data_IF_911927505034
#
_entry.id   IF_911927505034
#
_cell.length_a   1.000
_cell.length_b   1.000
_cell.length_c   1.000
_cell.angle_alpha   90.00
_cell.angle_beta   90.00
_cell.angle_gamma   90.00
#
_symmetry.space_group_name_H-M   'P 1'
#
loop_
_entity.id
_entity.type
_entity.pdbx_description
1 polymer ?
#
# COMPACT_ATOMS: atom_id res chain seq x y z
N UNK A 1 4.64 -12.57 -8.84
CA UNK A 1 4.60 -11.48 -9.95
C UNK A 1 4.02 -10.38 -10.12
N UNK A 2 2.56 -10.37 -9.06
CA UNK A 2 1.52 -9.40 -9.02
C UNK A 2 2.26 -7.78 -8.25
N UNK A 3 3.36 -8.02 -7.40
CA UNK A 3 3.34 -7.26 -6.75
C UNK A 3 4.63 -5.76 -7.35
N UNK A 4 5.01 -6.13 -8.13
CA UNK A 4 6.12 -5.70 -9.12
C UNK A 4 5.22 -4.69 -9.86
N UNK A 5 3.97 -4.73 -10.51
CA UNK A 5 2.95 -4.24 -10.88
C UNK A 5 2.78 -3.07 -10.69
N UNK A 6 2.28 -2.67 -8.85
CA UNK A 6 1.59 -1.83 -8.35
C UNK A 6 2.51 -0.73 -8.45
N UNK A 7 3.34 -0.56 -8.45
CA UNK A 7 4.90 0.88 -8.18
C UNK A 7 4.41 1.00 -9.30
N UNK A 8 5.10 0.43 -10.35
CA UNK A 8 4.89 0.92 -12.04
C UNK A 8 4.11 1.67 -12.61
N UNK A 9 2.92 0.98 -12.32
CA UNK A 9 1.43 1.42 -12.39
C UNK A 9 1.20 2.97 -11.51
N UNK A 10 1.42 2.57 -10.43
CA UNK A 10 1.74 3.79 -9.27
C UNK A 10 2.12 5.37 -9.97
N UNK A 11 3.83 4.83 -10.79
CA UNK A 11 4.79 5.82 -11.34
C UNK A 11 3.63 6.55 -12.43
N UNK A 12 3.32 5.52 -13.44
CA UNK A 12 2.71 6.30 -14.34
C UNK A 12 1.79 6.87 -13.92
N UNK A 13 1.19 6.59 -13.69
CA UNK A 13 -0.53 7.19 -13.30
C UNK A 13 -0.12 8.79 -12.76
N UNK A 14 1.04 8.56 -12.04
CA UNK A 14 1.06 10.00 -10.89
C UNK A 14 2.19 10.96 -11.94
N UNK A 15 3.03 10.28 -13.31
CA UNK A 15 3.06 11.06 -13.97
C UNK A 15 1.81 11.90 -14.49
N UNK A 16 1.04 11.14 -14.95
CA UNK A 16 0.11 11.66 -15.39
C UNK A 16 -1.25 12.53 -15.06
N UNK A 17 -0.82 12.50 -13.90
CA UNK A 17 -1.98 13.02 -12.83
C UNK A 17 -1.01 14.34 -12.44
N UNK A 18 0.22 14.47 -12.43
CA UNK A 18 0.92 15.50 -11.28
C UNK A 18 1.88 16.40 -12.93
N UNK A 19 2.18 15.81 -13.85
CA UNK A 19 2.86 16.57 -14.79
C UNK A 19 2.16 17.58 -15.61
N UNK A 20 2.31 19.05 -15.56
CA UNK A 20 1.32 19.74 -16.12
C UNK A 20 2.36 20.09 -18.18
N UNK A 21 3.42 19.84 -17.95
CA UNK A 21 4.45 19.63 -18.93
C UNK A 21 3.82 18.62 -19.92
N UNK A 22 3.17 17.24 -20.31
CA UNK A 22 2.70 16.64 -20.71
C UNK A 22 2.07 16.89 -21.83
N UNK A 23 2.29 16.82 -23.39
CA UNK A 23 1.08 16.58 -24.33
C UNK A 23 0.15 16.04 -23.96
N UNK A 24 -1.18 16.32 -25.17
CA UNK A 24 -2.49 14.96 -24.53
C UNK A 24 -1.91 14.22 -25.09
N UNK A 25 -0.71 14.18 -26.45
CA UNK A 25 -0.61 12.86 -26.81
C UNK A 25 0.58 11.93 -25.82
N UNK A 26 1.14 12.24 -24.69
CA UNK A 26 1.81 12.03 -24.04
C UNK A 26 0.79 11.30 -23.01
N UNK A 27 -0.20 12.25 -22.28
CA UNK A 27 -1.20 11.92 -21.69
C UNK A 27 -1.95 10.32 -22.22
N UNK A 28 -2.63 10.76 -23.02
CA UNK A 28 -3.49 9.65 -23.65
C UNK A 28 -2.20 8.01 -23.97
N UNK A 29 -1.20 8.44 -24.39
CA UNK A 29 -0.22 7.09 -24.08
C UNK A 29 0.04 6.50 -22.87
N UNK A 30 -0.17 7.26 -22.26
CA UNK A 30 -0.04 6.58 -20.52
C UNK A 30 -1.75 6.43 -19.79
N UNK A 31 -2.59 6.90 -20.78
CA UNK A 31 -4.03 6.39 -19.79
C UNK A 31 -4.51 5.23 -21.18
N UNK A 32 -4.08 4.90 -22.31
CA UNK A 32 -4.45 3.87 -22.80
C UNK A 32 -4.04 2.70 -22.22
N UNK A 33 -3.47 2.31 -21.02
CA UNK A 33 -2.62 1.35 -20.36
C UNK A 33 -3.98 1.14 -19.16
N UNK A 34 -4.76 1.81 -18.49
CA UNK A 34 -5.80 2.25 -17.80
C UNK A 34 -6.98 2.33 -18.29
N UNK A 35 -7.92 1.47 -18.11
CA UNK A 35 -9.28 1.95 -18.31
C UNK A 35 -10.35 2.60 -16.97
N UNK A 36 -9.22 3.16 -16.27
CA UNK A 36 -9.74 3.99 -15.28
C UNK A 36 -9.43 5.67 -15.50
N UNK A 37 -10.10 6.76 -15.28
CA UNK A 37 -9.35 7.99 -15.43
C UNK A 37 -8.30 8.16 -14.75
N UNK A 38 -7.47 8.49 -15.03
CA UNK A 38 -6.50 9.12 -14.46
C UNK A 38 -6.56 10.18 -12.87
N UNK A 39 -7.68 10.92 -13.10
CA UNK A 39 -8.24 11.71 -11.85
C UNK A 39 -8.50 10.57 -10.48
N UNK A 40 -8.55 9.42 -10.15
CA UNK A 40 -9.17 8.03 -9.59
C UNK A 40 -7.67 8.12 -8.89
N UNK A 41 -6.67 8.42 -9.52
CA UNK A 41 -5.03 8.35 -9.01
C UNK A 41 -5.47 8.47 -7.67
N UNK A 42 -4.41 8.01 -6.71
CA UNK A 42 -4.64 8.24 -4.93
C UNK A 42 -3.17 7.84 -4.99
N UNK A 43 -2.31 8.72 -3.94
CA UNK A 43 -0.87 9.21 -4.13
C UNK A 43 -0.67 7.45 -2.84
N UNK A 44 -1.38 7.13 -1.94
CA UNK A 44 -0.73 6.52 -0.90
C UNK A 44 -2.15 4.93 -0.61
N UNK A 45 -2.51 4.63 -2.26
CA UNK A 45 -3.34 3.44 -2.68
C UNK A 45 -3.24 3.01 -4.03
N UNK A 46 -3.06 1.72 -4.37
CA UNK A 46 -2.75 1.59 -5.22
C UNK A 46 -3.61 0.75 -6.05
N UNK A 47 -4.69 0.56 -5.32
CA UNK A 47 -5.96 -0.32 -6.00
C UNK A 47 -6.49 0.16 -7.22
N UNK A 48 -6.83 1.86 -7.38
CA UNK A 48 -7.60 2.18 -8.44
C UNK A 48 -6.54 1.90 -9.65
N UNK A 49 -4.98 1.94 -9.44
CA UNK A 49 -4.07 1.44 -10.69
C UNK A 49 -3.74 -0.26 -11.20
N UNK A 50 -4.92 -0.82 -10.63
CA UNK A 50 -4.65 -2.41 -10.34
C UNK A 50 -5.43 -3.09 -10.32
N UNK A 51 -5.99 -4.51 -10.55
CA UNK A 51 -6.99 -5.11 -11.25
C UNK A 51 -7.80 -4.65 -12.33
N UNK A 52 -8.69 -4.42 -12.38
CA UNK A 52 -9.73 -4.08 -13.35
C UNK A 52 -9.24 -3.35 -14.76
N UNK A 53 -8.44 -2.53 -13.31
CA UNK A 53 -8.25 -0.94 -14.16
C UNK A 53 -6.87 -0.95 -15.16
N UNK A 54 -6.27 -1.70 -15.10
CA UNK A 54 -4.85 -1.79 -15.84
C UNK A 54 -5.36 -2.88 -16.98
N UNK A 55 -5.27 -2.64 -18.20
CA UNK A 55 -4.83 -3.47 -19.18
C UNK A 55 -3.70 -4.93 -19.02
N UNK A 56 -4.13 -5.58 -18.66
CA UNK A 56 -3.39 -6.97 -18.16
C UNK A 56 -3.63 -8.02 -19.34
N UNK A 57 -4.61 -7.67 -20.62
CA UNK A 57 -4.38 -8.60 -21.62
C UNK A 57 -3.24 -7.82 -22.44
N UNK A 58 -3.50 -6.81 -22.74
CA UNK A 58 -2.11 -5.86 -23.66
C UNK A 58 -1.02 -6.14 -23.18
N UNK A 59 -0.74 -5.80 -21.75
CA UNK A 59 0.53 -5.93 -20.68
C UNK A 59 0.84 -7.67 -20.95
N UNK A 60 -0.09 -9.03 -20.68
CA UNK A 60 0.37 -10.05 -21.72
C UNK A 60 0.84 -10.67 -22.67
N UNK A 61 0.29 -9.37 -23.61
CA UNK A 61 0.39 -9.76 -25.21
C UNK A 61 1.79 -9.11 -25.44
N UNK A 62 1.99 -7.59 -25.01
CA UNK A 62 3.06 -6.86 -25.44
C UNK A 62 3.83 -6.46 -23.92
N UNK A 63 4.31 -6.81 -23.57
CA UNK A 63 5.08 -6.56 -21.83
C UNK A 63 6.50 -5.23 -22.35
N UNK A 64 6.63 -5.81 -23.41
CA UNK A 64 7.64 -4.99 -23.96
C UNK A 64 7.48 -2.74 -24.02
N UNK A 65 6.33 -3.33 -24.83
CA UNK A 65 5.70 -1.46 -24.80
C UNK A 65 5.51 -1.16 -23.66
N UNK A 66 4.77 -1.78 -22.58
CA UNK A 66 4.82 -1.01 -21.07
C UNK A 66 6.01 -0.86 -20.62
N UNK A 67 6.91 -1.64 -20.66
CA UNK A 67 8.72 -1.79 -20.14
C UNK A 67 8.97 0.06 -20.66
N UNK A 68 8.79 -0.02 -21.84
CA UNK A 68 9.53 0.96 -22.59
C UNK A 68 9.24 2.42 -22.50
N UNK A 69 7.73 2.57 -21.98
CA UNK A 69 6.67 3.64 -21.46
C UNK A 69 7.29 4.07 -20.81
N UNK A 70 7.36 3.29 -19.19
CA UNK A 70 7.68 3.27 -18.18
C UNK A 70 9.39 3.62 -17.98
N UNK A 71 10.29 3.23 -18.93
CA UNK A 71 11.61 3.34 -19.00
C UNK A 71 11.85 5.32 -19.72
N UNK A 72 10.74 5.16 -20.83
CA UNK A 72 10.81 6.75 -21.02
C UNK A 72 10.62 7.73 -19.75
N UNK A 73 9.24 7.35 -19.11
CA UNK A 73 9.13 8.93 -18.36
C UNK A 73 9.96 8.32 -16.92
N UNK A 74 10.49 7.19 -16.52
CA UNK A 74 11.37 7.17 -15.27
C UNK A 74 12.44 8.14 -15.66
N UNK A 75 12.82 8.33 -17.22
CA UNK A 75 14.27 8.89 -17.24
C UNK A 75 13.96 10.22 -17.33
N UNK A 76 12.74 10.91 -18.10
CA UNK A 76 12.03 12.13 -18.54
C UNK A 76 11.89 13.08 -16.54
N UNK A 77 11.43 11.80 -16.17
CA UNK A 77 10.42 12.36 -15.01
C UNK A 77 10.99 12.02 -13.54
N UNK A 78 12.34 11.60 -13.37
CA UNK A 78 12.76 10.95 -12.26
C UNK A 78 12.55 11.11 -10.86
N UNK A 79 12.50 12.58 -10.47
CA UNK A 79 11.23 12.66 -9.02
C UNK A 79 9.98 12.59 -9.23
N UNK A 80 9.75 12.42 -9.90
CA UNK A 80 7.83 12.28 -9.97
C UNK A 80 8.06 10.67 -9.14
N UNK A 81 8.92 9.55 -10.40
CA UNK A 81 8.68 8.05 -9.79
C UNK A 81 9.68 8.05 -8.38
N UNK A 82 10.75 8.69 -8.07
CA UNK A 82 10.77 8.70 -6.89
C UNK A 82 9.92 9.17 -5.66
N UNK A 83 9.15 10.19 -6.13
CA UNK A 83 8.05 10.68 -5.05
C UNK A 83 6.86 9.87 -5.13
N UNK A 84 6.81 9.03 -6.36
CA UNK A 84 5.71 7.98 -6.45
C UNK A 84 5.57 6.91 -5.19
N UNK A 85 7.03 6.32 -4.96
CA UNK A 85 7.32 5.53 -4.63
C UNK A 85 7.20 5.60 -2.87
N UNK A 86 7.75 6.80 -2.85
CA UNK A 86 7.34 7.62 -0.85
C UNK A 86 5.98 7.76 -1.20
N UNK A 87 5.07 8.13 -1.93
CA UNK A 87 3.85 8.11 -1.75
C UNK A 87 2.91 6.89 -1.55
N UNK A 88 3.29 5.87 -2.32
CA UNK A 88 2.69 4.39 -1.62
C UNK A 88 3.30 3.79 -0.68
N UNK A 89 4.43 3.83 0.20
CA UNK A 89 4.93 3.66 1.07
C UNK A 89 4.61 5.31 2.23
N UNK A 90 3.80 5.76 2.52
CA UNK A 90 3.57 6.65 3.12
C UNK A 90 3.21 6.02 4.62
N UNK A 91 1.94 4.84 4.68
CA UNK A 91 2.40 4.55 5.92
C UNK A 91 3.26 4.10 6.52
N UNK A 92 4.53 3.89 5.83
CA UNK A 92 5.54 2.57 6.80
C UNK A 92 6.25 4.00 7.16
N UNK A 93 6.36 5.04 6.39
CA UNK A 93 7.53 6.29 7.03
C UNK A 93 6.99 7.62 7.45
N UNK A 94 5.92 7.40 7.53
CA UNK A 94 4.73 8.85 7.69
C UNK A 94 4.39 8.42 9.00
N UNK A 95 4.87 9.61 9.78
CA UNK A 95 4.11 8.96 11.69
C UNK A 95 2.48 9.47 11.63
N UNK A 96 2.20 10.44 10.98
CA UNK A 96 0.29 10.76 11.19
C UNK A 96 -0.38 10.62 9.83
N UNK A 97 0.40 9.45 9.35
CA UNK A 97 -0.74 8.46 8.35
C UNK A 97 -2.05 7.57 9.10
N UNK A 98 -2.98 7.88 9.16
CA UNK A 98 -4.50 7.25 9.20
C UNK A 98 -4.87 6.25 8.88
N UNK A 99 -4.58 6.63 6.74
CA UNK A 99 -5.24 6.09 6.34
C UNK A 99 -4.91 4.48 5.61
N UNK A 100 -3.96 3.81 7.28
CA UNK A 100 -3.92 2.51 6.97
C UNK A 100 -4.32 1.64 8.19
N UNK A 101 -5.42 2.42 9.34
CA UNK A 101 -5.68 2.63 10.59
C UNK A 101 -7.23 2.10 10.31
N UNK A 102 -7.26 1.93 9.20
CA UNK A 102 -8.68 1.80 8.85
C UNK A 102 -9.59 0.10 8.73
N UNK A 103 -8.62 -0.71 8.58
CA UNK A 103 -8.80 -2.01 8.70
C UNK A 103 -9.35 -2.92 9.33
N UNK A 104 -9.82 -2.07 10.59
CA UNK A 104 -11.14 -2.79 11.54
C UNK A 104 -12.30 -2.36 11.67
N UNK A 105 -12.56 -1.48 10.70
CA UNK A 105 -14.04 -0.67 10.77
C UNK A 105 -15.70 -1.17 9.87
N UNK A 106 -15.25 -2.62 9.64
CA UNK A 106 -16.74 -3.04 9.11
C UNK A 106 -16.92 -4.08 9.46
N UNK A 107 -18.15 -4.23 10.32
CA UNK A 107 -18.82 -5.58 10.09
C UNK A 107 -19.31 -6.27 9.23
N UNK A 108 -19.47 -5.52 8.11
CA UNK A 108 -18.95 -6.17 6.26
C UNK A 108 -17.51 -6.46 5.92
N UNK A 109 -16.82 -5.77 6.98
CA UNK A 109 -15.26 -6.95 6.40
C UNK A 109 -15.26 -8.38 7.05
N UNK A 110 -16.18 -8.83 7.99
CA UNK A 110 -16.00 -10.50 8.09
C UNK A 110 -16.42 -11.16 6.98
N UNK A 111 -17.64 -10.67 6.56
CA UNK A 111 -18.37 -11.07 5.60
C UNK A 111 -18.01 -11.21 4.00
N UNK A 112 -17.04 -10.08 3.57
CA UNK A 112 -16.44 -9.58 2.61
C UNK A 112 -15.23 -10.39 2.63
N UNK A 113 -14.11 -10.58 3.29
CA UNK A 113 -13.17 -11.04 3.22
C UNK A 113 -13.20 -12.35 3.13
N UNK A 114 -14.56 -13.16 3.80
CA UNK A 114 -14.86 -14.70 4.00
C UNK A 114 -15.36 -14.80 2.31
N UNK A 115 -16.35 -14.11 1.65
CA UNK A 115 -16.95 -14.40 0.39
C UNK A 115 -15.43 -13.84 -0.41
N UNK A 116 -14.88 -12.91 -0.52
CA UNK A 116 -13.61 -12.92 -1.87
C UNK A 116 -12.36 -13.41 -1.71
N UNK A 117 -11.82 -14.19 -0.47
CA UNK A 117 -10.29 -14.70 -0.18
C UNK A 117 -10.77 -16.34 -0.93
N UNK A 118 -11.23 -17.44 0.35
CA UNK A 118 -11.18 -18.87 -0.32
C UNK A 118 -12.32 -19.08 -0.04
N UNK A 119 -13.43 -19.11 -0.22
CA UNK A 119 -14.75 -19.47 0.36
C UNK A 119 -15.67 -20.13 -1.35
N UNK A 120 -15.83 -21.19 -1.75
CA UNK A 120 -16.92 -21.72 -2.16
C UNK A 120 -18.00 -21.14 -2.20
N UNK A 121 -18.63 -20.39 -3.43
CA UNK A 121 -19.93 -19.50 -2.69
C UNK A 121 -20.50 -20.43 -2.79
N UNK A 122 -20.99 -21.80 -2.37
CA UNK A 122 -21.89 -22.75 -2.03
C UNK A 122 -21.37 -23.03 0.04
N UNK A 123 -20.45 -22.42 -0.02
CA UNK A 123 -20.26 -22.65 1.83
C UNK A 123 -20.68 -21.11 2.04
N UNK A 124 -20.58 -19.95 1.30
CA UNK A 124 -20.74 -19.16 2.31
C UNK A 124 -22.25 -18.57 3.36
N UNK A 125 -23.03 -19.51 3.35
CA UNK A 125 -24.08 -19.61 4.29
C UNK A 125 -23.49 -20.34 5.42
N UNK A 126 -22.72 -21.23 5.40
CA UNK A 126 -22.41 -22.02 6.57
C UNK A 126 -21.02 -21.56 7.21
N UNK A 127 -20.45 -20.65 6.66
CA UNK A 127 -19.33 -20.11 7.59
C UNK A 127 -19.70 -19.09 8.30
N UNK A 128 -19.58 -19.27 9.82
CA UNK A 128 -20.40 -18.40 11.13
C UNK A 128 -18.78 -17.63 11.81
N UNK A 129 -18.40 -16.61 11.69
CA UNK A 129 -17.33 -16.22 12.58
C UNK A 129 -17.64 -16.42 14.04
N UNK A 130 -16.69 -17.08 14.81
CA UNK A 130 -17.08 -16.92 16.27
C UNK A 130 -15.85 -16.64 17.11
N UNK A 131 -16.25 -15.85 17.69
CA UNK A 131 -14.66 -15.01 18.61
C UNK A 131 -14.80 -15.98 19.81
N UNK A 132 -13.83 -16.28 20.07
CA UNK A 132 -13.18 -17.03 21.39
C UNK A 132 -13.70 -15.95 22.97
N UNK A 133 -13.08 -14.81 22.55
CA UNK A 133 -12.72 -13.51 23.07
C UNK A 133 -13.70 -12.20 22.50
N UNK A 134 -15.36 -12.79 22.93
CA UNK A 134 -16.11 -11.53 22.38
C UNK A 134 -15.60 -10.37 22.87
N UNK A 135 -15.57 -10.14 24.46
CA UNK A 135 -15.35 -9.10 24.67
C UNK A 135 -14.53 -8.09 24.29
N UNK A 136 -12.99 -9.15 24.24
CA UNK A 136 -11.77 -8.29 23.66
C UNK A 136 -12.24 -7.75 22.33
N UNK A 137 -12.58 -8.65 21.52
CA UNK A 137 -13.09 -8.56 19.95
C UNK A 137 -13.84 -6.94 20.25
N UNK A 138 -14.83 -7.00 20.89
CA UNK A 138 -15.83 -5.57 20.87
C UNK A 138 -14.83 -4.46 21.82
N UNK A 139 -14.07 -4.62 22.40
CA UNK A 139 -13.19 -3.71 22.85
C UNK A 139 -12.65 -3.08 22.05
N UNK A 140 -11.57 -4.10 21.17
CA UNK A 140 -11.01 -3.72 19.85
C UNK A 140 -11.73 -3.30 18.90
N UNK A 141 -12.85 -3.34 18.40
CA UNK A 141 -13.65 -3.03 17.21
C UNK A 141 -14.11 -1.25 17.86
N UNK A 142 -14.44 -1.17 19.43
CA UNK A 142 -14.88 0.30 19.63
C UNK A 142 -13.53 1.12 19.87
N UNK A 143 -12.56 0.28 19.98
CA UNK A 143 -11.66 1.61 20.45
C UNK A 143 -10.83 2.06 18.76
N UNK A 144 -11.10 1.08 17.65
CA UNK A 144 -10.71 1.57 16.44
C UNK A 144 -11.82 1.67 15.62
N UNK A 145 -13.17 1.51 16.08
CA UNK A 145 -14.69 2.15 15.21
C UNK A 145 -14.22 3.83 14.99
N UNK A 146 -14.26 3.95 13.59
CA UNK A 146 -14.49 5.81 13.60
C UNK A 146 -13.05 6.54 13.92
N UNK A 147 -11.65 5.70 14.01
CA UNK A 147 -10.63 6.38 13.83
C UNK A 147 -10.44 6.74 15.93
N UNK A 148 -11.48 5.95 16.46
CA UNK A 148 -11.18 7.01 17.79
C UNK A 148 -9.71 6.76 18.50
N UNK A 149 -9.18 5.57 18.17
CA UNK A 149 -7.75 5.17 18.87
C UNK A 149 -6.49 6.56 18.51
N UNK A 150 -6.91 7.09 17.21
CA UNK A 150 -6.39 7.97 17.18
C UNK A 150 -6.41 9.80 18.21
N UNK A 151 -7.35 9.77 19.25
CA UNK A 151 -7.84 10.70 19.64
C UNK A 151 -6.97 10.84 21.06
N UNK A 152 -6.67 9.22 21.32
CA UNK A 152 -5.79 8.93 22.42
C UNK A 152 -4.28 8.90 22.05
N UNK A 153 -3.48 9.63 22.87
CA UNK A 153 -1.88 9.98 22.77
C UNK A 153 -1.37 8.46 23.30
N UNK A 154 -0.31 7.99 22.47
CA UNK A 154 0.50 7.01 22.50
C UNK A 154 -0.39 5.43 22.21
N UNK A 155 -1.46 5.52 22.24
CA UNK A 155 -2.19 4.90 22.19
C UNK A 155 -2.51 4.07 20.59
N UNK A 156 -2.71 5.42 20.37
CA UNK A 156 -2.89 5.77 18.75
C UNK A 156 -1.33 5.15 17.96
N UNK A 157 -0.42 5.60 17.97
CA UNK A 157 0.91 4.87 17.99
C UNK A 157 1.35 3.69 17.50
N UNK A 158 0.56 2.48 18.29
CA UNK A 158 0.45 1.11 18.68
C UNK A 158 0.09 0.88 17.22
N UNK A 159 -1.03 1.10 17.15
CA UNK A 159 -1.93 0.88 15.22
C UNK A 159 -1.13 2.30 13.77
N UNK A 160 0.13 2.72 13.95
CA UNK A 160 1.05 2.89 13.21
C UNK A 160 1.98 2.22 13.25
N UNK A 161 2.17 1.64 11.69
CA UNK A 161 3.77 0.75 11.06
C UNK A 161 4.76 1.79 11.37
N UNK A 162 4.95 2.66 11.09
CA UNK A 162 5.85 4.09 10.91
C UNK A 162 6.46 3.88 12.12
N UNK A 163 5.89 3.80 13.69
CA UNK A 163 6.07 3.81 14.72
C UNK A 163 7.18 2.50 15.09
N UNK A 164 6.72 0.99 14.72
CA UNK A 164 7.41 -0.12 14.94
C UNK A 164 8.61 0.42 13.44
N UNK A 165 8.70 0.94 12.65
CA UNK A 165 9.60 1.05 12.06
C UNK A 165 10.78 2.22 12.52
N UNK A 166 10.15 2.94 12.78
CA UNK A 166 11.45 4.10 13.61
C UNK A 166 11.55 3.36 15.12
N UNK A 167 11.09 2.59 15.69
CA UNK A 167 11.61 2.15 17.20
C UNK A 167 12.52 0.73 16.35
N UNK A 168 12.44 0.48 15.21
CA UNK A 168 13.66 -0.85 14.71
C UNK A 168 15.04 0.14 14.06
N UNK A 169 14.44 1.04 13.78
CA UNK A 169 15.75 2.11 13.17
C UNK A 169 16.38 2.74 14.68
N UNK A 170 15.87 2.90 15.57
CA UNK A 170 16.53 3.36 17.04
C UNK A 170 17.09 2.34 17.76
N UNK A 171 16.82 0.68 17.19
CA UNK A 171 17.69 0.18 18.11
C UNK A 171 18.58 -0.43 17.20
N UNK A 172 18.41 -0.48 15.97
CA UNK A 172 19.39 -0.94 14.92
C UNK A 172 21.05 0.39 15.28
N UNK A 173 20.51 1.50 15.16
CA UNK A 173 21.25 2.93 15.64
C UNK A 173 21.87 2.53 16.85
N UNK A 174 21.28 2.03 17.88
CA UNK A 174 21.62 1.86 19.46
C UNK A 174 22.95 0.29 19.71
N UNK A 175 22.46 -0.71 18.56
CA UNK A 175 23.20 -1.67 18.52
C UNK A 175 24.21 -1.09 17.89
N UNK A 176 24.47 -0.94 16.80
CA UNK A 176 25.69 -0.03 15.95
C UNK A 176 26.62 0.95 16.84
N UNK A 177 25.82 1.57 17.51
CA UNK A 177 26.52 2.68 18.57
C UNK A 177 27.38 1.75 19.79
N UNK A 178 26.53 0.99 20.33
CA UNK A 178 26.97 0.19 21.18
C UNK A 178 28.24 -1.01 20.52
N UNK A 179 28.25 -1.27 19.21
CA UNK A 179 29.42 -2.25 18.36
C UNK A 179 29.06 -3.58 18.64
N UNK A 180 27.63 -3.46 18.86
CA UNK A 180 26.97 -5.35 18.84
C UNK A 180 26.27 -5.45 17.33
N UNK A 181 27.73 -5.90 16.62
CA UNK A 181 27.44 -5.71 15.22
C UNK A 181 26.54 -7.07 14.93
N UNK A 182 26.92 -7.97 16.04
CA UNK A 182 26.19 -9.12 15.25
C UNK A 182 24.33 -9.27 15.93
N UNK A 183 24.20 -8.67 16.49
CA UNK A 183 22.83 -7.87 17.13
C UNK A 183 22.31 -7.05 15.75
N UNK A 184 23.24 -6.23 15.52
CA UNK A 184 22.34 -5.35 13.78
C UNK A 184 22.54 -6.22 13.23
N UNK A 185 22.94 -7.36 12.46
CA UNK A 185 23.06 -7.93 11.75
C UNK A 185 21.57 -8.50 11.67
N UNK A 186 21.08 -9.24 13.19
CA UNK A 186 19.71 -9.93 12.71
C UNK A 186 18.79 -8.87 12.90
N UNK A 187 18.67 -7.55 12.82
CA UNK A 187 17.86 -6.66 12.17
C UNK A 187 17.73 -6.41 10.40
N UNK A 188 18.56 -7.11 9.82
CA UNK A 188 18.76 -6.82 8.21
C UNK A 188 17.51 -7.76 7.74
N UNK A 189 17.35 -8.91 8.42
CA UNK A 189 16.11 -9.58 7.73
C UNK A 189 14.71 -8.54 7.66
N UNK A 190 14.48 -8.31 8.70
CA UNK A 190 13.19 -6.93 9.13
C UNK A 190 13.60 -5.89 7.75
N UNK A 191 14.35 -5.55 7.75
CA UNK A 191 15.00 -4.19 6.90
C UNK A 191 14.62 -4.81 5.66
N UNK A 192 14.65 -5.81 5.22
CA UNK A 192 14.79 -6.44 3.83
C UNK A 192 13.21 -6.73 3.64
N UNK A 193 12.46 -6.93 4.50
CA UNK A 193 10.99 -6.86 4.83
C UNK A 193 10.01 -5.63 4.16
N UNK A 194 10.36 -4.64 4.87
CA UNK A 194 10.31 -3.57 4.75
C UNK A 194 10.22 -2.51 3.81
N UNK A 195 11.66 -2.46 3.19
CA UNK A 195 12.42 -1.75 1.77
C UNK A 195 11.89 -2.66 0.53
#
# INVERSE_FOLDING_TARGET
MQRIRCLSCQQLMRTAARVDELTEEEYDEIAAWFSCAIHRYRPSYADPAKGGNFDLARYNTHPEEYWSLWKKYAKRYPRVYIEAFFANCMGIWYPDDTTHAHTLDTEEWDNVYLRTVNVVPEMVGEVTAHSYLPAYRTWIYNSTHHSRHENVPLYSQLFKPSTYVYLLLALTLLLLYRRERRWALCTLPVWGIIL
#
